data_IF_679468356272
#
_entry.id   IF_679468356272
#
_cell.length_a   1.000
_cell.length_b   1.000
_cell.length_c   1.000
_cell.angle_alpha   90.00
_cell.angle_beta   90.00
_cell.angle_gamma   90.00
#
_symmetry.space_group_name_H-M   'P 1'
#
loop_
_entity.id
_entity.type
_entity.pdbx_description
1 polymer ?
#
# COMPACT_ATOMS: atom_id res chain seq x y z
N UNK A 1 -8.00 -21.87 4.94
CA UNK A 1 -8.93 -20.95 3.85
C UNK A 1 -7.87 -20.54 2.78
N UNK A 2 -6.75 -21.38 2.02
CA UNK A 2 -5.57 -20.65 1.61
C UNK A 2 -6.00 -20.44 -0.12
N UNK A 3 -5.56 -19.33 -0.74
CA UNK A 3 -5.52 -18.59 -1.86
C UNK A 3 -5.05 -19.69 -2.92
N UNK A 4 -5.86 -20.45 -3.41
CA UNK A 4 -4.45 -21.55 -4.52
C UNK A 4 -4.55 -20.41 -5.76
N UNK A 5 -3.05 -19.68 -5.69
CA UNK A 5 -3.07 -19.48 -7.43
C UNK A 5 -3.53 -20.39 -8.74
N UNK A 6 -4.12 -20.07 -9.11
CA UNK A 6 -4.70 -20.76 -10.28
C UNK A 6 -4.65 -20.06 -11.76
N UNK A 7 -3.55 -20.85 -12.35
CA UNK A 7 -3.38 -20.91 -13.49
C UNK A 7 -4.21 -20.81 -14.90
N UNK A 8 -5.27 -21.34 -14.27
CA UNK A 8 -6.53 -21.34 -14.72
C UNK A 8 -7.20 -19.95 -15.57
N UNK A 9 -6.93 -18.82 -14.60
CA UNK A 9 -7.30 -17.11 -15.34
C UNK A 9 -6.01 -16.34 -15.52
N UNK A 10 -5.31 -16.61 -16.00
CA UNK A 10 -3.84 -16.16 -15.78
C UNK A 10 -3.89 -14.85 -16.82
N UNK A 11 -4.88 -14.98 -17.92
CA UNK A 11 -5.35 -13.56 -18.37
C UNK A 11 -6.03 -12.56 -17.75
N UNK A 12 -6.98 -12.78 -17.11
CA UNK A 12 -7.77 -12.07 -16.50
C UNK A 12 -6.93 -11.45 -15.61
N UNK A 13 -6.06 -12.34 -14.60
CA UNK A 13 -5.45 -12.09 -13.28
C UNK A 13 -4.35 -10.93 -13.43
N UNK A 14 -3.71 -11.39 -14.95
CA UNK A 14 -2.80 -10.26 -15.21
C UNK A 14 -3.30 -8.70 -15.97
N UNK A 15 -4.33 -9.13 -16.61
CA UNK A 15 -4.52 -7.62 -17.24
C UNK A 15 -5.64 -6.88 -15.89
N UNK A 16 -6.11 -7.10 -14.73
CA UNK A 16 -6.72 -7.28 -13.73
C UNK A 16 -6.00 -6.46 -12.84
N UNK A 17 -4.66 -7.11 -12.58
CA UNK A 17 -3.58 -6.93 -11.99
C UNK A 17 -2.22 -5.35 -12.56
N UNK A 18 -2.61 -5.68 -14.00
CA UNK A 18 -2.00 -4.43 -14.60
C UNK A 18 -2.95 -3.20 -14.26
N UNK A 19 -4.22 -3.56 -14.38
CA UNK A 19 -5.39 -2.14 -14.27
C UNK A 19 -4.91 -1.56 -12.92
N UNK A 20 -5.31 -2.36 -12.12
CA UNK A 20 -4.92 -2.44 -10.35
C UNK A 20 -3.51 -1.30 -10.34
N UNK A 21 -2.56 -2.00 -10.92
CA UNK A 21 -1.64 -1.67 -10.95
C UNK A 21 -1.27 0.03 -11.16
N UNK A 22 -1.88 0.23 -12.70
CA UNK A 22 -2.15 2.01 -12.69
C UNK A 22 -2.78 2.78 -11.99
N UNK A 23 -4.17 2.43 -11.67
CA UNK A 23 -4.78 2.82 -10.07
C UNK A 23 -4.20 3.22 -9.15
N UNK A 24 -3.71 2.27 -8.99
CA UNK A 24 -2.93 2.23 -7.17
C UNK A 24 -1.86 2.86 -6.90
N UNK A 25 -1.22 3.21 -8.43
CA UNK A 25 0.22 4.03 -8.22
C UNK A 25 0.26 5.45 -8.16
N UNK A 26 -0.81 6.31 -8.63
CA UNK A 26 -1.24 7.84 -8.05
C UNK A 26 -1.86 7.89 -7.06
N UNK A 27 -2.66 6.74 -6.31
CA UNK A 27 -3.41 6.89 -4.96
C UNK A 27 -1.93 6.48 -4.05
N UNK A 28 -1.02 5.80 -4.29
CA UNK A 28 0.58 5.25 -3.08
C UNK A 28 1.11 6.54 -3.04
N UNK A 29 1.77 7.08 -4.11
CA UNK A 29 2.25 8.37 -4.02
C UNK A 29 1.45 9.61 -3.17
N UNK A 30 -0.09 9.77 -3.73
CA UNK A 30 -0.85 10.77 -2.57
C UNK A 30 -0.69 10.45 -1.58
N UNK A 31 -0.96 9.41 -0.89
CA UNK A 31 -1.13 8.70 0.29
C UNK A 31 0.12 8.93 1.31
N UNK A 32 1.89 8.35 0.37
CA UNK A 32 3.03 8.83 1.02
C UNK A 32 3.28 10.43 1.35
N UNK A 33 2.61 11.30 0.37
CA UNK A 33 2.57 12.50 0.93
C UNK A 33 1.85 13.19 2.08
N UNK A 34 0.66 12.42 2.14
CA UNK A 34 -0.33 13.01 3.17
C UNK A 34 0.06 12.59 3.85
N UNK A 35 0.75 11.29 4.62
CA UNK A 35 1.11 10.91 5.24
C UNK A 35 2.38 11.59 6.28
N UNK A 36 3.28 12.82 5.48
CA UNK A 36 4.31 13.23 5.96
C UNK A 36 5.69 12.72 5.80
N UNK A 37 5.92 11.46 5.41
CA UNK A 37 7.07 10.66 5.23
C UNK A 37 7.26 10.49 3.54
N UNK A 38 6.70 11.46 2.72
CA UNK A 38 6.96 11.37 1.14
C UNK A 38 6.29 10.10 0.15
N UNK A 39 6.10 10.41 -1.20
CA UNK A 39 5.81 9.53 -1.87
C UNK A 39 6.66 8.01 -1.77
N UNK A 40 8.12 8.03 -1.76
CA UNK A 40 8.72 7.12 -2.06
C UNK A 40 8.33 6.03 -0.75
N UNK A 41 7.63 6.26 0.43
CA UNK A 41 7.45 5.46 1.50
C UNK A 41 5.98 4.85 0.96
N UNK A 42 5.27 5.99 0.62
CA UNK A 42 4.05 5.26 0.19
C UNK A 42 3.98 4.17 -1.22
N UNK A 43 5.00 4.31 -2.13
CA UNK A 43 5.21 3.69 -3.11
C UNK A 43 5.61 1.92 -2.92
N UNK A 44 6.68 2.22 -1.54
CA UNK A 44 7.12 0.97 -1.34
C UNK A 44 6.03 -0.12 -0.58
N UNK A 45 5.26 0.83 0.36
CA UNK A 45 4.70 0.39 1.19
C UNK A 45 3.05 -0.22 0.58
N UNK A 46 2.78 0.57 -0.77
CA UNK A 46 1.96 -0.51 -1.64
C UNK A 46 2.39 -1.53 -2.11
N UNK A 47 3.93 -1.62 -2.87
CA UNK A 47 4.57 -2.70 -3.43
C UNK A 47 4.73 -3.83 -2.39
N UNK A 48 4.98 -3.44 -1.90
CA UNK A 48 5.65 -4.54 -0.18
C UNK A 48 4.20 -5.09 0.25
N UNK A 49 3.59 -4.43 0.87
CA UNK A 49 2.08 -4.81 1.59
C UNK A 49 1.09 -5.36 0.56
N UNK A 50 1.27 -5.01 -0.95
CA UNK A 50 0.13 -5.78 -2.47
C UNK A 50 0.84 -7.06 -2.09
N UNK A 51 2.33 -7.56 -2.33
CA UNK A 51 2.93 -8.68 -2.77
C UNK A 51 2.56 -9.58 -0.85
N UNK A 52 3.00 -9.45 -0.20
CA UNK A 52 2.23 -10.04 1.10
C UNK A 52 1.03 -10.63 1.17
N UNK A 53 0.40 -9.45 1.20
CA UNK A 53 -1.23 -9.32 0.95
C UNK A 53 -1.72 -10.67 -0.13
N UNK A 54 -0.80 -10.92 -1.42
CA UNK A 54 -1.66 -11.61 -2.32
C UNK A 54 -0.90 -12.91 -1.74
N UNK A 55 0.41 -13.38 -1.07
CA UNK A 55 0.66 -14.58 -0.76
C UNK A 55 0.11 -15.16 0.46
N UNK A 56 0.02 -14.40 1.01
CA UNK A 56 -0.88 -14.50 2.79
C UNK A 56 -2.40 -13.94 2.91
N UNK A 57 -2.69 -13.17 1.99
CA UNK A 57 -4.27 -13.15 2.14
C UNK A 57 -5.20 -14.25 2.12
N UNK A 58 -6.35 -14.08 2.52
CA UNK A 58 -7.80 -15.01 2.41
C UNK A 58 -8.30 -14.91 1.28
N UNK A 59 -8.21 -13.52 0.04
CA UNK A 59 -9.45 -13.18 -0.51
C UNK A 59 -8.70 -13.00 -2.02
N UNK A 60 -8.69 -14.17 -3.06
CA UNK A 60 -8.15 -14.00 -4.37
C UNK A 60 -7.94 -12.84 -5.05
N UNK A 61 -9.08 -11.97 -5.00
CA UNK A 61 -9.20 -10.88 -5.67
C UNK A 61 -8.81 -9.36 -5.21
N UNK A 62 -8.68 -9.94 -3.88
CA UNK A 62 -7.89 -8.53 -2.61
C UNK A 62 -6.76 -7.71 -4.08
N UNK A 63 -7.14 -6.01 -3.46
CA UNK A 63 -6.00 -5.31 -3.47
C UNK A 63 -5.30 -4.62 -2.35
N UNK A 64 -3.95 -4.69 -2.03
CA UNK A 64 -3.61 -4.25 -0.53
C UNK A 64 -2.53 -3.21 -1.09
N UNK A 65 -2.66 -1.79 -0.09
CA UNK A 65 -2.29 -1.06 -0.72
C UNK A 65 -2.27 -0.10 1.06
N UNK A 66 -1.76 1.23 0.83
CA UNK A 66 -1.84 2.33 1.75
C UNK A 66 -3.22 2.88 1.31
N UNK A 67 -3.94 3.03 2.30
CA UNK A 67 -5.29 3.56 2.44
C UNK A 67 -5.53 4.83 3.01
N UNK A 68 -6.83 5.64 2.96
CA UNK A 68 -7.19 7.07 3.26
C UNK A 68 -6.79 6.70 5.13
N UNK A 69 -7.61 5.80 5.74
CA UNK A 69 -7.80 5.57 7.47
C UNK A 69 -6.20 5.66 7.41
N UNK A 70 -4.89 4.62 7.42
CA UNK A 70 -4.13 4.34 7.25
C UNK A 70 -3.13 5.49 7.34
N UNK A 71 -3.54 6.86 6.05
CA UNK A 71 -2.55 7.20 5.92
C UNK A 71 -2.91 8.44 7.14
N UNK A 72 -4.11 8.91 7.51
CA UNK A 72 -4.58 9.34 8.48
C UNK A 72 -3.87 9.21 9.98
N UNK A 73 -3.85 8.05 10.06
CA UNK A 73 -3.08 7.39 11.52
C UNK A 73 -1.89 7.26 11.04
N UNK A 74 -0.82 7.46 9.92
CA UNK A 74 0.13 7.90 9.96
C UNK A 74 0.74 9.27 9.71
N UNK A 75 0.20 10.29 9.47
CA UNK A 75 -0.05 11.18 9.67
C UNK A 75 0.20 12.21 10.97
N UNK A 76 -1.17 11.58 12.28
CA UNK A 76 -1.03 11.39 13.07
C UNK A 76 0.27 10.92 14.00
N UNK A 77 1.04 9.93 14.01
CA UNK A 77 1.97 8.92 14.67
C UNK A 77 3.18 10.29 14.14
N UNK A 78 3.48 10.27 13.00
CA UNK A 78 4.47 11.24 12.57
C UNK A 78 4.72 12.78 13.08
N UNK A 79 3.25 13.66 13.00
CA UNK A 79 3.24 14.40 14.09
C UNK A 79 3.52 14.44 14.92
N UNK A 80 2.97 13.49 16.06
CA UNK A 80 2.81 13.78 17.15
C UNK A 80 4.71 12.96 17.59
N UNK A 81 5.49 11.36 16.83
CA UNK A 81 6.75 11.97 17.43
C UNK A 81 7.80 13.21 16.17
N UNK A 82 7.75 13.61 15.61
CA UNK A 82 8.08 14.80 15.37
C UNK A 82 7.70 16.26 16.25
N UNK A 83 6.77 16.24 17.13
CA UNK A 83 6.70 16.87 18.11
C UNK A 83 7.64 16.34 19.21
N UNK A 84 7.54 15.18 19.52
CA UNK A 84 8.72 14.85 20.94
C UNK A 84 9.97 14.80 20.66
N UNK A 85 10.25 14.33 19.19
CA UNK A 85 12.13 14.76 18.93
C UNK A 85 12.70 15.19 17.87
N UNK A 86 12.52 16.78 18.45
CA UNK A 86 12.72 17.45 17.01
C UNK A 86 14.15 17.40 16.95
N UNK A 87 15.10 17.16 17.48
CA UNK A 87 16.71 16.80 16.94
C UNK A 87 16.67 15.93 16.07
N UNK A 88 15.98 14.79 15.86
CA UNK A 88 16.13 13.38 15.19
C UNK A 88 15.53 14.14 13.35
N UNK A 89 14.96 14.87 13.28
CA UNK A 89 14.64 16.12 12.15
C UNK A 89 14.21 14.62 11.23
N UNK A 90 13.44 14.00 11.29
CA UNK A 90 12.98 13.29 10.21
C UNK A 90 12.01 14.29 9.02
#
# INVERSE_FOLDING_TARGET
MTVAIKLKNLKGDLFGGLTAAVVALPLALAFGVASGIGPIAGLYGAIVLGLFAAIFGGTPTQISGPTGPMTVVMASIVTFFLAKYPETGL
#
